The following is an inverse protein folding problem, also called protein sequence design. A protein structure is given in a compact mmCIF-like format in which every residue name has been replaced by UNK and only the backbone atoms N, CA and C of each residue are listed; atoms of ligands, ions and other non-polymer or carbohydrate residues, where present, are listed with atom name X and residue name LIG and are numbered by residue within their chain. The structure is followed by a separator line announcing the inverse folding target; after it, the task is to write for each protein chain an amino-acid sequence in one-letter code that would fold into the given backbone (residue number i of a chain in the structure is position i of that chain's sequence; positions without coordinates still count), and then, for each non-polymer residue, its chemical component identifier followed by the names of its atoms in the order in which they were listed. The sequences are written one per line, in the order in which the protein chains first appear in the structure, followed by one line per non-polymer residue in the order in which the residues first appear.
data_IF_987542221139
#
_entry.id   IF_987542221139
#
_cell.length_a   1.000
_cell.length_b   1.000
_cell.length_c   1.000
_cell.angle_alpha   90.00
_cell.angle_beta   90.00
_cell.angle_gamma   90.00
#
_symmetry.space_group_name_H-M   'P 1'
#
loop_
_entity.id
_entity.type
_entity.pdbx_description
1 polymer ?
#
# COMPACT_ATOMS: atom_id res chain seq x y z
N UNK A 1 19.05 -1.86 -18.93
CA UNK A 1 20.28 -1.57 -18.33
C UNK A 1 20.79 -3.11 -17.25
N UNK A 2 19.73 -3.40 -16.23
CA UNK A 2 20.20 -4.66 -16.10
C UNK A 2 20.77 -5.85 -16.12
N UNK A 3 19.96 -6.35 -17.57
CA UNK A 3 20.29 -7.86 -18.59
C UNK A 3 21.85 -7.09 -19.02
N UNK A 4 21.78 -6.05 -19.89
CA UNK A 4 23.35 -5.88 -20.50
C UNK A 4 24.24 -6.76 -19.36
N UNK A 5 24.41 -5.92 -18.48
CA UNK A 5 25.41 -6.05 -17.49
C UNK A 5 25.71 -7.40 -16.78
N UNK A 6 24.31 -7.94 -16.81
CA UNK A 6 24.55 -9.62 -16.40
C UNK A 6 25.08 -10.43 -17.56
N UNK A 7 24.66 -9.80 -18.61
CA UNK A 7 25.36 -10.61 -20.18
C UNK A 7 26.83 -10.50 -20.00
N UNK A 8 27.80 -9.26 -20.21
CA UNK A 8 28.52 -9.30 -19.56
C UNK A 8 29.24 -9.35 -18.47
N UNK A 9 28.78 -9.88 -17.66
CA UNK A 9 29.55 -10.80 -16.66
C UNK A 9 29.55 -12.03 -16.08
N UNK A 10 28.51 -12.74 -17.90
CA UNK A 10 28.47 -14.13 -18.13
C UNK A 10 27.57 -14.94 -17.20
N UNK A 11 26.77 -13.78 -16.59
CA UNK A 11 25.21 -14.83 -15.94
C UNK A 11 23.75 -13.90 -16.47
N UNK A 12 23.50 -14.33 -17.49
CA UNK A 12 22.28 -13.61 -17.95
C UNK A 12 21.37 -14.72 -17.00
N UNK A 13 21.68 -15.48 -16.96
CA UNK A 13 20.65 -16.16 -15.85
C UNK A 13 19.93 -16.02 -14.81
N UNK A 14 20.54 -15.20 -14.14
CA UNK A 14 19.98 -14.55 -13.04
C UNK A 14 19.01 -13.17 -13.03
N UNK A 15 18.69 -12.76 -14.67
CA UNK A 15 17.72 -12.00 -14.90
C UNK A 15 16.40 -12.50 -15.06
N UNK A 16 16.10 -13.92 -14.65
CA UNK A 16 15.20 -14.74 -14.55
C UNK A 16 14.46 -14.72 -13.02
N UNK A 17 15.43 -14.35 -12.39
CA UNK A 17 15.47 -13.89 -9.98
C UNK A 17 13.83 -12.83 -10.68
N UNK A 18 14.53 -11.74 -11.36
CA UNK A 18 13.38 -10.58 -11.27
C UNK A 18 12.39 -11.24 -11.87
N UNK A 19 12.46 -11.99 -13.00
CA UNK A 19 10.94 -12.59 -13.61
C UNK A 19 10.24 -13.13 -12.66
N UNK A 20 11.06 -14.13 -12.17
CA UNK A 20 10.24 -14.87 -10.77
C UNK A 20 9.31 -14.16 -9.59
N UNK A 21 10.52 -13.25 -9.42
CA UNK A 21 9.79 -12.39 -7.95
C UNK A 21 9.04 -11.39 -8.53
N UNK A 22 8.87 -10.47 -10.11
CA UNK A 22 7.94 -10.37 -10.64
C UNK A 22 6.60 -10.76 -10.65
N UNK A 23 6.27 -12.41 -10.68
CA UNK A 23 5.36 -13.20 -11.01
C UNK A 23 4.88 -13.82 -9.65
N UNK A 24 5.45 -13.62 -8.72
CA UNK A 24 5.26 -14.51 -7.54
C UNK A 24 5.18 -13.11 -6.36
N UNK A 25 6.15 -13.11 -5.80
CA UNK A 25 6.32 -11.94 -4.45
C UNK A 25 5.65 -10.60 -5.14
N UNK A 26 6.31 -9.84 -6.02
CA UNK A 26 5.73 -8.44 -6.29
C UNK A 26 4.05 -9.01 -6.45
N UNK A 27 3.27 -9.94 -7.56
CA UNK A 27 2.35 -9.58 -8.05
C UNK A 27 1.44 -9.97 -6.52
N UNK A 28 2.33 -11.06 -5.36
CA UNK A 28 1.43 -10.93 -4.17
C UNK A 28 1.26 -9.77 -3.40
N UNK A 29 2.19 -8.90 -3.25
CA UNK A 29 2.71 -7.68 -2.04
C UNK A 29 1.59 -6.72 -2.66
N UNK A 30 1.37 -6.90 -4.51
CA UNK A 30 0.22 -6.31 -5.03
C UNK A 30 -0.97 -6.33 -4.60
N UNK A 31 -1.30 -7.22 -4.86
CA UNK A 31 -2.98 -7.87 -4.58
C UNK A 31 -3.26 -7.54 -2.77
N UNK A 32 -2.05 -7.61 -1.78
CA UNK A 32 -2.09 -7.78 -0.55
C UNK A 32 -2.53 -6.39 -0.30
N UNK A 33 -1.75 -5.01 -0.47
CA UNK A 33 -1.93 -3.77 -0.89
C UNK A 33 -2.83 -3.26 -1.85
N UNK A 34 -3.31 -3.60 -3.04
CA UNK A 34 -4.63 -3.46 -3.38
C UNK A 34 -5.97 -3.49 -2.53
N UNK A 35 -5.89 -4.74 -2.13
CA UNK A 35 -6.99 -5.22 -0.81
C UNK A 35 -7.09 -4.17 0.71
N UNK A 36 -5.65 -4.03 0.70
CA UNK A 36 -5.60 -3.14 1.72
C UNK A 36 -5.99 -1.45 1.76
N UNK A 37 -6.09 -1.08 0.12
CA UNK A 37 -6.11 -0.01 0.03
C UNK A 37 -7.89 0.41 -0.44
N UNK A 38 -7.90 -0.85 -1.30
CA UNK A 38 -9.63 -0.26 -2.07
C UNK A 38 -10.55 -1.54 -1.63
N UNK A 39 -10.07 -2.93 -0.84
CA UNK A 39 -11.10 -3.44 -0.59
C UNK A 39 -12.11 -3.48 0.70
N UNK A 40 -13.07 -3.97 0.56
CA UNK A 40 -14.05 -3.67 1.62
C UNK A 40 -14.44 -1.94 1.96
N UNK A 41 -14.36 -1.46 1.19
CA UNK A 41 -14.37 0.36 1.65
C UNK A 41 -16.19 0.47 1.52
N UNK A 42 -16.70 1.13 2.33
CA UNK A 42 -18.26 1.23 2.60
C UNK A 42 -19.01 2.02 0.88
N UNK A 43 -17.89 3.08 0.32
CA UNK A 43 -19.11 3.79 -0.58
C UNK A 43 -17.73 4.58 -1.21
N UNK A 44 -17.67 4.04 -2.86
CA UNK A 44 -16.97 4.72 -4.18
C UNK A 44 -16.83 6.20 -4.09
N UNK A 45 -18.33 6.77 -3.70
CA UNK A 45 -18.82 7.42 -4.27
C UNK A 45 -18.36 9.19 -2.94
N UNK A 46 -18.07 8.44 -2.18
CA UNK A 46 -17.36 9.29 -0.77
C UNK A 46 -15.89 9.16 -0.61
N UNK A 47 -15.23 10.37 -0.75
CA UNK A 47 -13.34 10.99 -0.96
C UNK A 47 -12.70 10.12 0.67
N UNK A 48 -13.74 10.23 1.54
CA UNK A 48 -13.31 9.57 2.75
C UNK A 48 -13.34 7.81 3.40
N UNK A 49 -14.66 7.64 2.11
CA UNK A 49 -15.11 6.05 2.57
C UNK A 49 -14.73 5.01 1.62
N UNK A 50 -14.14 6.10 0.08
CA UNK A 50 -13.52 5.14 -0.96
C UNK A 50 -12.49 4.49 -1.26
N UNK A 51 -11.21 5.01 -0.20
CA UNK A 51 -10.29 4.44 0.39
C UNK A 51 -9.60 4.07 1.65
N UNK A 52 -8.69 3.13 1.77
CA UNK A 52 -8.37 3.63 3.13
C UNK A 52 -6.61 3.74 3.70
N UNK A 53 -6.60 4.44 4.40
CA UNK A 53 -5.58 4.85 5.27
C UNK A 53 -5.02 3.05 6.60
N UNK A 54 -3.93 2.63 5.85
CA UNK A 54 -3.48 1.64 7.04
C UNK A 54 -2.11 1.67 7.55
N UNK A 55 -2.40 2.04 8.74
CA UNK A 55 -1.43 2.06 9.90
C UNK A 55 -0.30 1.10 10.02
N UNK A 56 0.83 1.34 9.80
CA UNK A 56 2.06 0.00 9.75
C UNK A 56 3.19 -0.20 10.59
N UNK A 57 3.79 -1.14 10.67
CA UNK A 57 4.86 -1.12 11.46
C UNK A 57 6.19 -0.73 10.61
N UNK A 58 7.56 -0.83 11.34
CA UNK A 58 8.24 -0.43 9.90
C UNK A 58 8.41 -1.31 9.14
N UNK A 59 8.55 -2.52 9.61
CA UNK A 59 8.75 -3.49 9.05
C UNK A 59 7.88 -4.35 7.63
N UNK A 60 6.54 -3.82 7.77
CA UNK A 60 5.25 -3.89 6.76
C UNK A 60 5.62 -2.20 6.07
N UNK A 61 6.00 -1.66 6.66
CA UNK A 61 5.97 -0.23 5.73
C UNK A 61 7.24 -1.03 4.61
N UNK A 62 8.44 -1.49 4.98
CA UNK A 62 9.90 -2.37 3.82
C UNK A 62 9.34 -2.79 3.21
N UNK A 63 8.51 -4.10 3.73
CA UNK A 63 7.98 -5.19 2.40
C UNK A 63 7.08 -5.09 1.61
N UNK A 64 5.89 -3.95 2.06
CA UNK A 64 4.55 -3.96 1.46
C UNK A 64 4.21 -2.49 1.44
N UNK A 65 4.61 -1.91 1.88
CA UNK A 65 4.34 -0.25 1.69
C UNK A 65 5.51 0.51 1.82
N UNK A 66 6.67 0.03 0.99
CA UNK A 66 7.48 1.61 0.78
C UNK A 66 7.05 2.22 0.44
N UNK A 67 7.89 4.07 0.61
CA UNK A 67 7.68 5.16 0.13
C UNK A 67 6.59 5.72 0.66
N UNK A 68 5.78 5.16 1.74
CA UNK A 68 4.29 5.59 2.55
C UNK A 68 3.34 5.93 2.19
N UNK A 69 3.15 4.72 1.15
CA UNK A 69 2.16 4.25 0.19
C UNK A 69 0.65 4.12 0.57
N UNK A 70 1.04 3.54 1.86
CA UNK A 70 0.23 3.01 3.02
C UNK A 70 -0.72 4.17 3.39
N UNK A 71 -0.58 5.68 3.13
CA UNK A 71 -1.12 6.68 3.51
C UNK A 71 -2.13 7.16 1.88
N UNK A 72 -2.76 5.89 1.68
CA UNK A 72 -3.32 5.61 0.47
C UNK A 72 -4.83 6.84 0.38
N UNK A 73 -5.53 6.95 1.88
CA UNK A 73 -6.65 8.14 1.57
C UNK A 73 -5.73 8.93 1.38
N UNK A 74 -4.99 9.99 2.03
CA UNK A 74 -4.41 11.07 2.51
C UNK A 74 -3.55 11.19 0.61
N UNK A 75 -3.32 10.16 0.05
CA UNK A 75 -3.11 10.62 -1.32
C UNK A 75 -4.17 10.68 -2.20
N UNK A 76 -5.37 10.43 -1.72
CA UNK A 76 -6.50 10.53 -2.41
C UNK A 76 -7.25 11.80 -2.50
N UNK A 77 -7.52 12.31 -1.33
CA UNK A 77 -7.47 13.70 -0.80
C UNK A 77 -6.87 14.77 -0.78
N UNK A 78 -5.27 14.47 -1.79
CA UNK A 78 -4.59 15.69 -1.68
C UNK A 78 -3.29 14.81 -2.60
N UNK A 79 -3.59 14.54 -4.17
CA UNK A 79 -2.52 13.75 -4.90
C UNK A 79 -1.56 14.86 -4.95
N UNK A 80 -1.33 16.09 -4.89
CA UNK A 80 0.03 17.31 -5.04
C UNK A 80 0.52 17.20 -3.48
N UNK A 81 -0.12 16.83 -2.61
CA UNK A 81 1.05 16.58 -1.31
C UNK A 81 1.69 14.89 -1.95
N UNK A 82 3.33 15.43 -1.60
CA UNK A 82 4.82 14.16 -1.71
C UNK A 82 4.47 12.95 -0.74
N UNK A 83 4.90 12.04 -1.05
CA UNK A 83 4.22 10.88 0.04
C UNK A 83 5.34 11.25 1.52
N UNK A 84 6.41 11.93 1.51
CA UNK A 84 7.09 11.94 2.91
C UNK A 84 6.47 12.74 3.63
N UNK A 85 5.10 13.88 3.34
CA UNK A 85 4.57 14.74 3.83
C UNK A 85 3.37 14.04 4.42
N UNK A 86 2.99 13.13 3.66
CA UNK A 86 1.08 12.33 4.14
C UNK A 86 1.36 12.03 5.84
N UNK A 87 2.53 11.42 6.35
CA UNK A 87 2.00 11.27 7.86
C UNK A 87 2.40 12.46 8.59
N UNK A 88 2.31 13.55 8.20
CA UNK A 88 2.49 14.79 8.53
C UNK A 88 0.27 15.09 8.38
N UNK A 89 0.26 15.07 6.90
CA UNK A 89 -1.39 15.36 6.64
C UNK A 89 -2.09 14.32 7.58
N UNK A 90 -1.78 12.97 7.72
CA UNK A 90 -2.59 12.23 8.23
C UNK A 90 -2.71 12.72 9.70
N UNK A 91 -1.64 13.21 10.27
CA UNK A 91 -1.86 13.56 12.03
C UNK A 91 -2.60 14.93 11.85
N UNK A 92 -2.23 16.14 11.19
CA UNK A 92 -3.01 16.89 10.71
C UNK A 92 -4.53 17.14 10.90
N UNK A 93 -5.06 15.61 9.64
CA UNK A 93 -6.16 15.59 9.75
C UNK A 93 -6.72 14.96 11.07
N UNK A 94 -6.22 13.87 11.43
CA UNK A 94 -6.61 13.45 12.91
C UNK A 94 -6.96 14.07 13.58
N UNK A 95 -6.28 15.34 14.05
CA UNK A 95 -6.02 16.36 15.19
C UNK A 95 -7.20 17.50 14.59
N UNK A 96 -7.74 17.55 13.21
CA UNK A 96 -9.00 18.50 13.50
C UNK A 96 -10.07 17.61 13.39
N UNK A 97 -10.31 16.30 13.29
CA UNK A 97 -11.28 15.75 13.70
C UNK A 97 -11.88 14.87 12.09
N UNK A 98 -11.11 15.50 11.34
CA UNK A 98 -11.63 14.97 9.74
C UNK A 98 -11.57 13.87 9.62
N UNK A 99 -10.95 12.70 10.34
CA UNK A 99 -10.82 11.19 10.04
C UNK A 99 -11.45 10.45 11.13
N UNK A 100 -12.63 11.61 11.82
CA UNK A 100 -13.26 10.49 12.85
C UNK A 100 -13.99 9.49 11.65
N UNK A 101 -14.82 9.86 10.94
CA UNK A 101 -15.45 8.80 9.94
C UNK A 101 -14.68 7.85 9.26
N UNK A 102 -13.29 8.10 8.56
CA UNK A 102 -12.65 7.78 7.79
C UNK A 102 -12.07 6.21 7.65
N UNK A 103 -12.02 5.92 6.89
CA UNK A 103 -11.16 4.01 6.51
C UNK A 103 -10.02 4.34 6.99
N UNK A 104 -9.70 4.20 8.08
CA UNK A 104 -8.40 3.72 9.08
C UNK A 104 -8.06 2.53 9.96
N UNK A 105 -7.14 1.88 9.59
CA UNK A 105 -7.19 0.50 9.86
C UNK A 105 -5.55 0.27 10.35
N UNK A 106 -5.12 -0.58 11.35
CA UNK A 106 -4.23 -0.73 12.14
C UNK A 106 -3.24 -2.23 11.62
N UNK A 107 -2.33 -2.27 11.01
CA UNK A 107 -1.82 -3.46 10.38
C UNK A 107 -2.48 -4.36 9.25
N UNK A 108 -1.33 -4.81 8.63
CA UNK A 108 -1.96 -5.96 7.18
C UNK A 108 -2.80 -6.68 7.53
N UNK A 109 -2.45 -7.21 8.91
CA UNK A 109 -3.39 -8.46 8.97
C UNK A 109 -4.72 -8.61 9.44
N UNK A 110 -4.97 -6.80 10.27
CA UNK A 110 -6.42 -7.08 10.18
C UNK A 110 -6.99 -6.45 8.83
N UNK A 111 -6.35 -6.06 8.08
CA UNK A 111 -7.20 -5.96 6.45
C UNK A 111 -7.49 -7.19 6.03
N UNK A 112 -6.40 -8.49 6.24
CA UNK A 112 -6.84 -9.84 5.42
C UNK A 112 -7.49 -10.36 6.35
N UNK A 113 -8.08 -10.37 7.82
CA UNK A 113 -8.40 -10.61 8.50
C UNK A 113 -10.15 -10.59 8.12
N UNK A 114 -10.23 -9.29 7.93
CA UNK A 114 -11.32 -8.58 7.44
C UNK A 114 -12.01 -8.92 5.67
N UNK A 115 -11.20 -8.97 5.00
CA UNK A 115 -11.38 -9.59 3.77
C UNK A 115 -11.45 -11.34 3.63
N UNK A 116 -11.23 -12.10 4.94
CA UNK A 116 -11.52 -13.38 5.15
C UNK A 116 -12.21 -13.64 5.42
N UNK A 117 -12.91 -13.14 7.07
CA UNK A 117 -14.25 -12.78 7.49
C UNK A 117 -15.61 -13.02 6.70
N UNK A 118 -16.42 -13.83 7.02
CA UNK A 118 -17.76 -14.08 6.20
C UNK A 118 -18.91 -12.85 6.45
N UNK A 119 -18.25 -12.40 7.24
CA UNK A 119 -18.90 -11.24 7.63
C UNK A 119 -18.60 -9.83 6.45
N UNK A 120 -19.04 -9.74 5.12
CA UNK A 120 -19.18 -8.74 4.59
C UNK A 120 -20.71 -8.51 3.71
#
# INVERSE_FOLDING_TARGET
MLLAVLVACGHPALYLLWVAAWLTTYSLVMRIRSIAEHGMVPDQGDDFLNTRTTRVRWWERLFIAPNLVNYHLEHHLMIAVPHYNLPRMHRLLRERGVLAGACVTDGYWRVLDLASSSAA
#
